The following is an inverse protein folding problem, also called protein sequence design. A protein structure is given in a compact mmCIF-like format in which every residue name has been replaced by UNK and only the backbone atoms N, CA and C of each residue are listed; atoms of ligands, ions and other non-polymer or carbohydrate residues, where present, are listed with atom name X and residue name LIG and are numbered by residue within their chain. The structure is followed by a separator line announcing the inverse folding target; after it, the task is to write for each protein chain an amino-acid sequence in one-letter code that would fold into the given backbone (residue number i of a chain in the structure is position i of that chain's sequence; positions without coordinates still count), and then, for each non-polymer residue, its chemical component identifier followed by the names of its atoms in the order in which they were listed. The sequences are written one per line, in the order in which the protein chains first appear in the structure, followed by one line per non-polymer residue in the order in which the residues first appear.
data_IF_802217570960
#
_entry.id   IF_802217570960
#
_cell.length_a   1.000
_cell.length_b   1.000
_cell.length_c   1.000
_cell.angle_alpha   90.00
_cell.angle_beta   90.00
_cell.angle_gamma   90.00
#
_symmetry.space_group_name_H-M   'P 1'
#
loop_
_entity.id
_entity.type
_entity.pdbx_description
1 polymer ?
#
# COMPACT_ATOMS: atom_id res chain seq x y z
N UNK A 1 18.76 -29.15 -38.77
CA UNK A 1 18.00 -30.07 -37.84
C UNK A 1 18.09 -28.91 -36.49
N UNK A 2 16.82 -28.38 -36.36
CA UNK A 2 16.22 -27.12 -35.57
C UNK A 2 15.71 -28.09 -34.25
N UNK A 3 16.30 -27.17 -32.98
CA UNK A 3 15.89 -27.78 -32.17
C UNK A 3 14.36 -27.52 -31.56
N UNK A 4 13.36 -27.94 -31.81
CA UNK A 4 11.93 -27.97 -31.03
C UNK A 4 11.99 -27.07 -29.47
N UNK A 5 11.62 -26.06 -29.06
CA UNK A 5 11.91 -25.42 -27.66
C UNK A 5 11.27 -26.66 -26.79
N UNK A 6 11.73 -26.78 -25.47
CA UNK A 6 10.97 -27.44 -24.45
C UNK A 6 10.43 -27.04 -24.09
N UNK A 7 9.14 -27.54 -24.02
CA UNK A 7 7.93 -27.44 -23.19
C UNK A 7 8.48 -26.57 -21.72
N UNK A 8 7.51 -25.75 -21.59
CA UNK A 8 7.80 -24.86 -20.02
C UNK A 8 7.05 -25.74 -19.08
N UNK A 9 7.54 -26.50 -17.80
CA UNK A 9 6.59 -26.87 -17.80
C UNK A 9 5.54 -26.51 -16.60
N UNK A 10 4.20 -27.03 -17.08
CA UNK A 10 3.06 -26.25 -16.40
C UNK A 10 2.82 -26.52 -15.23
N UNK A 11 2.58 -25.25 -14.38
CA UNK A 11 2.22 -25.74 -13.09
C UNK A 11 0.85 -25.85 -12.89
N UNK A 12 0.26 -27.14 -12.06
CA UNK A 12 -0.74 -27.61 -12.17
C UNK A 12 -1.83 -26.55 -11.26
N UNK A 13 -2.39 -25.74 -12.13
CA UNK A 13 -3.29 -24.36 -11.68
C UNK A 13 -4.60 -25.43 -11.13
N UNK A 14 -5.65 -25.10 -10.16
CA UNK A 14 -6.47 -25.58 -9.71
C UNK A 14 -7.50 -25.08 -10.85
N UNK A 15 -7.90 -25.87 -11.43
CA UNK A 15 -9.33 -25.92 -12.19
C UNK A 15 -10.26 -24.86 -11.27
N UNK A 16 -11.04 -23.74 -12.28
CA UNK A 16 -11.66 -22.85 -11.26
C UNK A 16 -12.93 -23.37 -10.73
N UNK A 17 -12.84 -23.22 -9.25
CA UNK A 17 -14.58 -23.72 -8.98
C UNK A 17 -15.21 -23.14 -10.02
N UNK A 18 -17.04 -24.13 -9.88
CA UNK A 18 -17.91 -23.80 -10.46
C UNK A 18 -18.83 -22.60 -10.59
N UNK A 19 -18.40 -21.99 -8.92
CA UNK A 19 -19.00 -20.39 -8.71
C UNK A 19 -17.87 -19.32 -9.37
N UNK A 20 -16.83 -19.14 -10.26
CA UNK A 20 -15.93 -18.24 -10.82
C UNK A 20 -16.84 -17.34 -10.71
N UNK A 21 -16.14 -16.20 -10.49
CA UNK A 21 -16.72 -14.79 -10.90
C UNK A 21 -16.75 -14.30 -12.49
N UNK A 22 -17.92 -14.64 -13.19
CA UNK A 22 -17.82 -14.51 -15.13
C UNK A 22 -17.05 -13.65 -15.82
N UNK A 23 -16.52 -12.54 -14.75
CA UNK A 23 -16.09 -11.76 -15.38
C UNK A 23 -14.32 -11.64 -14.75
N UNK A 24 -14.14 -13.31 -14.47
CA UNK A 24 -12.53 -13.35 -13.73
C UNK A 24 -11.66 -13.31 -15.15
N UNK A 25 -12.04 -12.70 -16.33
CA UNK A 25 -10.85 -13.08 -17.45
C UNK A 25 -10.95 -12.19 -18.00
N UNK A 26 -11.45 -10.50 -17.04
CA UNK A 26 -11.60 -9.46 -17.75
C UNK A 26 -11.30 -8.18 -17.01
N UNK A 27 -11.10 -6.79 -17.62
CA UNK A 27 -10.23 -5.74 -16.57
C UNK A 27 -11.33 -5.15 -16.24
N UNK A 28 -11.08 -4.06 -15.53
CA UNK A 28 -12.23 -2.92 -14.90
C UNK A 28 -12.54 -2.57 -16.02
N UNK A 29 -14.12 -2.10 -16.25
CA UNK A 29 -14.49 -1.13 -17.09
C UNK A 29 -13.61 0.19 -16.86
N UNK A 30 -13.29 0.86 -18.48
CA UNK A 30 -12.72 2.19 -18.92
C UNK A 30 -13.19 3.21 -17.77
N UNK A 31 -14.51 3.30 -17.42
CA UNK A 31 -15.43 4.44 -16.82
C UNK A 31 -14.93 4.53 -15.52
N UNK A 32 -14.71 2.85 -14.84
CA UNK A 32 -14.33 3.37 -13.06
C UNK A 32 -12.88 3.78 -12.68
N UNK A 33 -11.88 4.52 -13.86
CA UNK A 33 -10.96 4.79 -13.67
C UNK A 33 -11.03 6.41 -13.79
N UNK A 34 -12.33 6.69 -13.95
CA UNK A 34 -12.35 8.26 -14.04
C UNK A 34 -13.85 8.91 -13.79
N UNK A 35 -14.50 8.06 -13.47
CA UNK A 35 -15.62 8.16 -12.79
C UNK A 35 -15.78 8.82 -10.98
N UNK A 36 -15.74 10.29 -10.77
CA UNK A 36 -16.04 10.66 -9.53
C UNK A 36 -16.68 10.13 -8.55
N UNK A 37 -18.18 9.17 -9.41
CA UNK A 37 -19.42 8.67 -7.99
C UNK A 37 -18.34 7.16 -7.68
N UNK A 38 -18.04 6.21 -8.42
CA UNK A 38 -17.35 5.22 -8.26
C UNK A 38 -16.05 5.94 -7.46
N UNK A 39 -15.57 6.54 -7.76
CA UNK A 39 -14.59 7.22 -6.57
C UNK A 39 -15.14 7.00 -5.16
N UNK A 40 -15.93 7.66 -5.29
CA UNK A 40 -16.83 8.20 -4.08
C UNK A 40 -17.49 6.46 -3.18
N UNK A 41 -17.92 5.73 -3.71
CA UNK A 41 -17.86 4.25 -3.42
C UNK A 41 -16.81 3.76 -3.18
N UNK A 42 -15.42 3.46 -3.71
CA UNK A 42 -14.51 2.98 -3.43
C UNK A 42 -13.48 3.76 -2.17
N UNK A 43 -14.07 5.34 -1.63
CA UNK A 43 -13.53 5.57 -0.52
C UNK A 43 -14.24 5.32 0.27
N UNK A 44 -15.98 5.15 0.17
CA UNK A 44 -16.89 4.65 1.30
C UNK A 44 -16.07 2.95 1.64
N UNK A 45 -16.33 1.71 0.38
CA UNK A 45 -16.43 0.81 0.76
C UNK A 45 -14.89 -0.30 0.53
N UNK A 46 -14.04 0.64 -0.20
CA UNK A 46 -12.62 0.27 0.05
C UNK A 46 -11.45 0.89 1.16
N UNK A 47 -11.35 2.19 0.71
CA UNK A 47 -10.71 2.96 1.57
C UNK A 47 -10.74 2.70 3.33
N UNK A 48 -12.08 3.25 3.63
CA UNK A 48 -12.77 3.63 4.80
C UNK A 48 -12.03 2.55 5.82
N UNK A 49 -12.63 1.10 5.30
CA UNK A 49 -12.78 0.08 6.18
C UNK A 49 -11.07 -0.84 6.11
N UNK A 50 -10.25 -0.49 4.88
CA UNK A 50 -8.81 -0.95 5.09
C UNK A 50 -8.29 -0.53 5.72
N UNK A 51 -7.08 -1.32 6.25
CA UNK A 51 -5.68 -1.02 6.51
C UNK A 51 -5.10 0.32 5.76
N UNK A 52 -4.36 1.19 6.85
CA UNK A 52 -3.25 1.97 6.14
C UNK A 52 -1.84 2.42 6.42
N UNK A 53 -1.01 2.13 6.30
CA UNK A 53 0.58 2.21 6.45
C UNK A 53 0.29 3.09 6.82
N UNK A 54 1.04 3.87 8.19
CA UNK A 54 1.37 5.34 8.70
C UNK A 54 3.03 5.27 8.35
N UNK A 55 3.72 4.83 9.37
CA UNK A 55 5.25 4.79 9.66
C UNK A 55 5.53 3.23 10.26
N UNK A 56 6.84 3.57 10.57
CA UNK A 56 7.19 2.49 11.69
C UNK A 56 7.79 2.84 12.88
N UNK A 57 7.15 2.00 14.18
CA UNK A 57 7.78 1.94 15.57
C UNK A 57 9.45 2.92 15.77
N UNK A 58 9.89 2.60 15.09
CA UNK A 58 11.29 3.21 15.11
C UNK A 58 10.85 5.03 14.57
N UNK A 59 10.21 4.84 13.94
CA UNK A 59 10.00 7.38 13.74
C UNK A 59 9.16 7.63 14.69
N UNK A 60 8.61 6.85 15.85
CA UNK A 60 8.14 7.77 16.80
C UNK A 60 8.59 7.15 18.22
N UNK A 61 9.73 7.12 18.18
CA UNK A 61 10.51 6.23 19.27
C UNK A 61 10.81 7.07 20.71
N UNK A 62 10.18 8.02 20.77
CA UNK A 62 9.99 8.79 22.29
C UNK A 62 8.87 9.08 22.51
N UNK A 63 8.21 9.35 23.93
CA UNK A 63 7.13 9.84 23.75
C UNK A 63 6.60 10.88 23.46
N UNK A 64 5.59 11.57 22.90
CA UNK A 64 4.98 12.76 21.77
C UNK A 64 5.55 12.64 21.13
N UNK A 65 6.40 11.95 20.01
CA UNK A 65 6.13 11.64 18.90
C UNK A 65 5.51 11.46 17.60
N UNK A 66 4.86 12.06 17.14
CA UNK A 66 4.00 11.55 16.07
C UNK A 66 4.32 11.71 14.43
N UNK A 67 3.54 10.42 13.82
CA UNK A 67 3.40 10.66 12.76
C UNK A 67 1.91 11.30 11.92
N UNK A 68 1.91 11.69 10.90
CA UNK A 68 0.44 12.17 10.26
C UNK A 68 0.50 11.47 8.84
N UNK A 69 -0.82 10.84 8.46
CA UNK A 69 -1.30 10.64 7.35
C UNK A 69 -2.57 11.01 7.01
N UNK A 70 -2.22 11.54 5.99
CA UNK A 70 -3.40 12.38 5.07
C UNK A 70 -3.85 11.56 3.84
N UNK A 71 -5.08 10.70 3.84
CA UNK A 71 -5.26 10.08 2.71
C UNK A 71 -6.89 10.19 2.24
N UNK A 72 -7.69 10.15 1.22
CA UNK A 72 -9.09 10.43 0.87
C UNK A 72 -9.41 11.61 1.81
N UNK A 73 -10.63 12.34 2.40
CA UNK A 73 -10.53 13.37 3.08
C UNK A 73 -10.49 13.49 4.32
N UNK A 74 -9.29 12.54 4.90
CA UNK A 74 -9.53 12.61 6.00
C UNK A 74 -7.97 12.72 6.67
N UNK A 75 -7.72 13.08 8.20
CA UNK A 75 -6.30 13.02 8.34
C UNK A 75 -6.02 12.45 9.73
N UNK A 76 -5.28 11.56 10.02
CA UNK A 76 -4.67 10.84 11.45
C UNK A 76 -3.72 11.49 11.82
N UNK A 77 -3.46 11.44 12.84
CA UNK A 77 -2.07 11.45 13.98
C UNK A 77 -2.05 9.83 14.16
N UNK A 78 -0.78 9.80 14.27
CA UNK A 78 0.07 8.35 15.23
C UNK A 78 1.04 9.05 16.04
N UNK A 79 0.79 8.65 17.32
CA UNK A 79 1.50 8.98 18.36
C UNK A 79 1.84 7.90 19.36
N UNK A 80 2.97 8.38 20.19
CA UNK A 80 3.63 7.73 21.34
C UNK A 80 3.02 8.49 22.30
N UNK A 81 2.28 7.97 23.08
CA UNK A 81 1.75 8.35 24.69
C UNK A 81 3.13 8.34 25.66
N UNK A 82 2.71 9.01 26.54
CA UNK A 82 3.70 9.06 27.92
C UNK A 82 3.77 8.08 28.72
N UNK A 83 2.81 7.03 28.43
CA UNK A 83 2.52 5.47 28.89
C UNK A 83 3.72 4.89 27.72
N UNK A 84 3.84 4.95 26.82
CA UNK A 84 4.39 4.25 25.92
C UNK A 84 3.82 3.93 24.64
N UNK A 85 2.46 3.86 24.92
CA UNK A 85 1.64 3.54 23.90
C UNK A 85 1.62 4.16 22.87
N UNK A 86 1.02 3.15 21.85
CA UNK A 86 0.88 4.10 20.63
C UNK A 86 -0.25 4.08 20.48
N UNK A 87 -0.95 5.39 19.98
CA UNK A 87 -2.51 5.63 19.57
C UNK A 87 -2.60 6.38 18.53
N UNK A 88 -3.87 5.93 17.76
CA UNK A 88 -4.36 6.58 16.71
C UNK A 88 -5.62 7.79 16.92
N UNK A 89 -5.31 9.06 16.18
CA UNK A 89 -6.80 9.92 16.80
C UNK A 89 -6.86 10.73 15.22
N UNK A 90 -8.20 10.82 14.85
CA UNK A 90 -8.72 12.09 13.66
C UNK A 90 -7.89 13.77 13.96
N UNK A 91 -7.35 13.82 13.20
CA UNK A 91 -6.52 15.26 12.99
C UNK A 91 -7.40 16.50 12.87
N UNK A 92 -8.39 16.44 13.93
CA UNK A 92 -9.60 17.29 13.75
C UNK A 92 -10.38 17.93 15.03
N UNK A 93 -10.09 19.19 15.26
CA UNK A 93 -10.68 19.78 16.50
C UNK A 93 -12.11 19.69 16.91
N UNK A 94 -12.13 19.03 18.11
CA UNK A 94 -13.41 18.63 18.59
C UNK A 94 -14.35 20.01 18.91
N UNK A 95 -13.89 21.21 18.55
CA UNK A 95 -14.55 22.09 19.04
C UNK A 95 -15.29 23.12 17.17
N UNK A 96 -14.41 23.22 16.55
CA UNK A 96 -15.06 23.69 15.13
C UNK A 96 -14.36 23.15 14.08
N UNK A 97 -13.91 21.67 14.24
CA UNK A 97 -13.46 21.27 12.81
C UNK A 97 -12.04 21.59 12.55
N UNK A 98 -11.24 22.63 13.13
CA UNK A 98 -9.86 23.04 12.53
C UNK A 98 -9.03 21.78 12.54
N UNK A 99 -8.18 21.32 11.65
CA UNK A 99 -6.40 20.47 11.68
C UNK A 99 -6.22 21.53 12.79
N UNK A 100 -5.37 20.09 13.65
CA UNK A 100 -4.77 20.52 15.09
C UNK A 100 -3.37 20.35 14.47
N UNK A 101 -2.82 19.73 13.86
CA UNK A 101 -1.17 19.32 13.11
C UNK A 101 -0.80 19.07 12.19
N UNK A 102 -0.37 20.33 11.09
CA UNK A 102 -0.18 19.96 9.90
C UNK A 102 1.27 19.98 9.64
N UNK A 103 2.27 19.49 10.30
CA UNK A 103 3.62 18.60 10.03
C UNK A 103 3.67 17.43 9.87
N UNK A 104 3.78 16.81 8.61
CA UNK A 104 3.79 15.32 8.40
C UNK A 104 4.31 14.47 9.67
N UNK A 105 5.20 15.09 10.14
CA UNK A 105 5.87 14.11 11.69
C UNK A 105 6.76 15.06 12.49
N UNK A 106 6.48 14.96 13.69
CA UNK A 106 7.25 15.64 15.09
C UNK A 106 7.17 15.13 16.07
N UNK A 107 7.47 16.31 17.46
CA UNK A 107 7.22 15.81 18.68
C UNK A 107 6.67 16.73 20.05
N UNK A 108 5.05 16.13 20.12
CA UNK A 108 4.69 17.30 20.82
C UNK A 108 3.87 16.52 22.21
N UNK A 109 4.13 17.17 23.37
CA UNK A 109 3.74 16.37 24.53
C UNK A 109 2.00 16.51 24.92
N UNK A 110 1.31 17.72 24.29
CA UNK A 110 0.25 18.37 24.12
C UNK A 110 0.13 18.55 22.34
N UNK A 111 -1.46 18.32 21.72
CA UNK A 111 -1.34 18.70 20.98
C UNK A 111 -2.82 19.83 20.95
N UNK A 112 -2.28 20.85 20.32
CA UNK A 112 -2.98 22.26 20.80
C UNK A 112 -3.44 22.70 19.45
N UNK A 113 -4.89 23.22 19.30
CA UNK A 113 -5.73 23.66 18.36
C UNK A 113 -5.13 24.62 17.82
N UNK A 114 -4.99 25.01 16.70
CA UNK A 114 -3.70 26.29 16.43
C UNK A 114 -5.49 27.88 15.93
N UNK A 115 -6.17 27.27 16.26
CA UNK A 115 -7.90 28.19 16.14
C UNK A 115 -8.18 29.20 17.30
N UNK A 116 -8.76 28.27 18.26
CA UNK A 116 -8.96 28.55 19.53
C UNK A 116 -8.23 27.72 21.09
N UNK A 117 -6.96 27.60 20.67
CA UNK A 117 -6.00 26.67 22.17
C UNK A 117 -6.82 25.30 22.52
N UNK A 118 -7.49 24.80 21.92
CA UNK A 118 -7.96 23.74 22.71
C UNK A 118 -6.52 22.62 23.20
N UNK A 119 -6.75 22.09 23.71
CA UNK A 119 -5.08 21.02 24.15
C UNK A 119 -5.69 19.82 24.67
N UNK A 120 -5.21 18.84 23.83
CA UNK A 120 -5.06 17.82 24.54
C UNK A 120 -4.07 16.84 24.55
N UNK A 121 -4.43 16.01 25.45
CA UNK A 121 -2.87 14.91 25.95
C UNK A 121 -2.45 13.82 24.83
N UNK A 122 -1.65 13.16 25.16
CA UNK A 122 -0.73 12.07 24.36
C UNK A 122 -2.23 11.03 24.65
N UNK A 123 -2.95 10.84 25.28
CA UNK A 123 -4.00 10.10 25.00
C UNK A 123 -5.30 10.25 24.63
N UNK A 124 -5.39 11.14 23.93
CA UNK A 124 -6.68 11.76 23.09
C UNK A 124 -7.36 13.03 23.75
N UNK A 125 -7.14 13.17 24.85
CA UNK A 125 -7.95 13.74 25.99
C UNK A 125 -8.18 14.84 26.41
N UNK A 126 -9.11 15.90 26.14
CA UNK A 126 -9.45 17.58 26.01
C UNK A 126 -8.81 17.70 27.76
N UNK A 127 -7.50 18.49 27.58
CA UNK A 127 -7.12 18.81 28.92
C UNK A 127 -7.16 20.18 29.38
N UNK A 128 -7.48 21.19 27.74
CA UNK A 128 -7.23 22.58 27.91
C UNK A 128 -8.42 23.34 27.77
N UNK A 129 -9.24 24.31 28.02
CA UNK A 129 -9.97 25.32 26.91
C UNK A 129 -10.04 26.65 27.61
N UNK A 130 -9.38 27.41 26.63
CA UNK A 130 -9.10 28.89 26.87
C UNK A 130 -10.85 29.39 27.14
N UNK A 131 -10.42 30.21 28.31
CA UNK A 131 -12.01 30.98 29.12
C UNK A 131 -13.38 30.23 28.85
N UNK A 132 -12.89 28.46 29.62
CA UNK A 132 -13.66 28.04 29.90
C UNK A 132 -15.32 28.05 30.08
N UNK A 133 -15.28 28.57 31.30
CA UNK A 133 -16.68 29.50 32.19
C UNK A 133 -17.44 30.30 30.69
N UNK A 134 -17.06 30.24 29.66
CA UNK A 134 -17.73 30.87 28.33
C UNK A 134 -18.47 29.86 27.45
N UNK A 135 -18.30 27.85 28.16
CA UNK A 135 -19.27 27.06 27.53
C UNK A 135 -20.09 26.37 27.85
N UNK A 136 -20.38 27.09 29.67
CA UNK A 136 -21.62 26.05 30.23
C UNK A 136 -21.20 25.12 30.68
N UNK A 137 -22.09 24.22 30.18
CA UNK A 137 -21.59 22.82 31.28
C UNK A 137 -20.79 21.86 29.86
N UNK A 138 -19.96 22.28 29.77
CA UNK A 138 -19.02 21.63 29.01
C UNK A 138 -18.35 20.25 29.33
N UNK A 139 -18.96 19.19 28.79
CA UNK A 139 -18.25 17.71 29.37
C UNK A 139 -16.72 17.86 28.64
N UNK A 140 -15.57 17.87 29.10
CA UNK A 140 -14.08 17.52 28.43
C UNK A 140 -14.20 16.24 28.24
N UNK A 141 -14.89 15.51 28.91
CA UNK A 141 -14.59 13.69 28.49
C UNK A 141 -15.11 13.16 27.86
N UNK A 142 -16.14 14.11 27.09
CA UNK A 142 -16.78 14.00 25.83
C UNK A 142 -16.16 14.16 24.70
N UNK A 143 -15.15 15.42 24.59
CA UNK A 143 -14.62 15.94 24.02
C UNK A 143 -13.33 15.52 23.48
N UNK A 144 -12.69 14.55 24.19
CA UNK A 144 -12.03 14.09 23.98
C UNK A 144 -11.67 14.09 21.76
N UNK A 145 -10.14 13.68 21.46
CA UNK A 145 -10.25 13.30 19.99
C UNK A 145 -10.64 12.30 19.68
N UNK A 146 -11.33 12.42 18.66
CA UNK A 146 -12.05 10.99 17.77
C UNK A 146 -10.62 9.62 17.86
N UNK A 147 -11.02 8.54 18.21
CA UNK A 147 -10.15 7.61 18.33
C UNK A 147 -9.94 7.40 16.75
N UNK A 148 -9.09 6.49 16.17
CA UNK A 148 -8.82 6.23 15.11
C UNK A 148 -8.22 4.31 15.18
N UNK A 149 -8.95 3.40 14.81
CA UNK A 149 -8.15 1.96 15.20
C UNK A 149 -6.89 2.19 14.73
N UNK A 150 -5.66 1.56 15.07
CA UNK A 150 -4.24 1.02 15.26
C UNK A 150 -3.51 -0.16 15.22
N UNK A 151 -3.21 -0.89 14.53
CA UNK A 151 -2.51 -2.12 14.86
C UNK A 151 -0.86 -1.76 14.26
N UNK A 152 -0.40 -2.43 15.40
CA UNK A 152 1.78 -2.84 15.22
C UNK A 152 1.48 -3.85 14.59
N UNK A 153 2.02 -4.13 13.30
CA UNK A 153 2.09 -5.12 13.00
C UNK A 153 4.20 -5.36 12.81
N UNK A 154 4.61 -5.86 12.92
CA UNK A 154 6.48 -5.91 13.10
C UNK A 154 6.69 -4.78 13.02
N UNK A 155 6.45 -3.70 13.84
CA UNK A 155 7.07 -2.68 13.82
C UNK A 155 6.44 -1.36 13.26
N UNK A 156 5.65 -2.18 12.46
CA UNK A 156 4.93 -1.18 11.18
C UNK A 156 3.15 -0.83 11.20
N UNK A 157 2.90 0.73 12.20
CA UNK A 157 1.80 1.25 12.28
C UNK A 157 0.61 1.49 11.38
N UNK A 158 -0.25 0.96 11.21
CA UNK A 158 -1.45 0.45 10.51
C UNK A 158 -2.56 1.61 11.09
N UNK A 159 -3.11 2.12 10.45
CA UNK A 159 -4.93 2.55 10.77
C UNK A 159 -5.74 2.11 10.06
N UNK A 160 -6.75 2.43 10.59
CA UNK A 160 -8.42 1.86 9.98
C UNK A 160 -9.18 2.78 10.35
N UNK A 161 -9.97 3.70 9.71
CA UNK A 161 -10.78 4.64 9.71
C UNK A 161 -11.97 3.99 10.23
N UNK A 162 -12.71 2.95 9.38
CA UNK A 162 -14.05 2.03 10.09
C UNK A 162 -13.62 0.87 9.69
N UNK A 163 -14.18 0.14 11.50
CA UNK A 163 -14.13 -1.36 11.60
C UNK A 163 -15.50 -2.00 10.74
N UNK A 164 -15.08 -2.49 9.93
CA UNK A 164 -16.57 -3.58 9.32
C UNK A 164 -16.91 -4.81 9.72
N UNK A 165 -15.66 -5.23 10.54
CA UNK A 165 -15.20 -6.56 11.01
C UNK A 165 -14.58 -7.38 9.86
N UNK A 166 -13.88 -6.39 9.27
CA UNK A 166 -12.48 -7.05 8.27
C UNK A 166 -11.45 -7.91 8.79
N UNK A 167 -10.61 -8.37 8.73
CA UNK A 167 -9.26 -8.91 9.44
C UNK A 167 -8.05 -8.09 9.73
N UNK A 168 -7.67 -8.55 10.67
CA UNK A 168 -6.68 -7.78 11.34
C UNK A 168 -5.09 -7.92 10.12
N UNK A 169 -4.03 -7.09 9.89
CA UNK A 169 -3.03 -6.83 9.23
C UNK A 169 -2.17 -8.30 9.37
N UNK A 170 -2.45 -8.45 10.83
CA UNK A 170 -1.74 -9.60 11.34
C UNK A 170 -2.58 -10.92 10.87
N UNK A 171 -3.56 -11.09 10.96
CA UNK A 171 -4.35 -12.37 9.82
C UNK A 171 -4.29 -12.39 8.74
N UNK A 172 -3.94 -11.17 7.67
CA UNK A 172 -4.08 -11.06 6.44
C UNK A 172 -2.05 -11.58 6.25
N UNK A 173 -1.35 -11.42 6.87
CA UNK A 173 -0.02 -11.66 6.91
C UNK A 173 0.01 -13.00 7.51
N UNK A 174 -0.26 -13.78 8.17
CA UNK A 174 -0.36 -14.86 8.58
C UNK A 174 -0.29 -15.69 8.07
N UNK A 175 -0.43 -15.74 6.88
CA UNK A 175 0.78 -17.34 5.92
C UNK A 175 2.04 -16.58 5.62
N UNK A 176 2.42 -15.86 6.06
CA UNK A 176 4.16 -15.31 5.48
C UNK A 176 4.64 -14.24 6.45
N UNK A 177 4.07 -15.01 8.05
CA UNK A 177 5.32 -14.67 8.75
C UNK A 177 6.39 -15.30 9.18
N UNK A 178 6.63 -16.63 8.74
CA UNK A 178 7.99 -16.85 8.66
C UNK A 178 8.57 -16.68 8.07
N UNK A 179 8.14 -16.59 6.80
CA UNK A 179 8.98 -15.95 5.61
C UNK A 179 9.33 -14.57 5.58
N UNK A 180 8.84 -13.26 6.57
CA UNK A 180 9.01 -12.47 6.55
C UNK A 180 10.03 -12.23 7.78
N UNK A 181 9.67 -12.92 8.72
CA UNK A 181 10.46 -13.36 10.25
C UNK A 181 12.17 -13.35 9.96
N UNK A 182 13.19 -13.48 9.01
CA UNK A 182 14.50 -13.34 8.94
C UNK A 182 14.69 -12.21 8.37
N UNK A 183 13.62 -11.07 8.25
CA UNK A 183 14.02 -9.88 7.91
C UNK A 183 13.72 -8.95 9.26
N UNK A 184 13.19 -9.42 10.24
CA UNK A 184 13.68 -8.79 11.47
C UNK A 184 12.73 -7.31 11.26
N UNK A 185 11.74 -7.23 11.27
CA UNK A 185 10.98 -5.96 10.72
C UNK A 185 10.79 -4.92 12.27
N UNK A 186 10.95 -5.62 13.61
CA UNK A 186 10.75 -4.54 14.41
C UNK A 186 11.85 -3.88 14.79
N UNK A 187 12.96 -4.25 13.93
CA UNK A 187 14.13 -3.65 14.16
C UNK A 187 14.67 -2.55 13.27
N UNK A 188 13.66 -2.65 12.18
CA UNK A 188 14.32 -1.82 10.96
C UNK A 188 13.81 -0.18 11.22
N UNK A 189 15.14 0.35 10.37
CA UNK A 189 15.09 2.27 10.47
C UNK A 189 14.90 2.54 9.17
N UNK A 190 14.18 3.63 9.15
CA UNK A 190 13.95 4.64 7.90
C UNK A 190 15.84 4.81 7.53
N UNK A 191 15.66 4.65 5.87
CA UNK A 191 17.08 5.23 5.52
C UNK A 191 16.66 6.74 5.00
N UNK A 192 15.53 7.13 4.91
CA UNK A 192 15.48 8.17 4.49
C UNK A 192 14.12 9.10 4.94
N UNK A 193 13.50 10.39 4.58
CA UNK A 193 12.39 10.48 4.91
C UNK A 193 11.16 9.75 3.76
N UNK A 194 9.73 10.30 3.84
CA UNK A 194 8.97 9.82 3.02
C UNK A 194 8.69 10.52 2.12
N UNK A 195 8.92 9.49 0.75
CA UNK A 195 8.98 10.39 -0.37
C UNK A 195 7.37 10.60 -1.23
N UNK A 196 7.18 11.43 -1.43
CA UNK A 196 5.75 11.81 -1.95
C UNK A 196 5.95 12.15 -3.59
N UNK A 197 5.17 10.88 -4.49
CA UNK A 197 4.79 11.17 -5.92
C UNK A 197 3.69 11.17 -6.61
N UNK A 198 3.22 12.47 -6.84
CA UNK A 198 2.13 13.05 -7.78
C UNK A 198 2.29 11.99 -8.83
N UNK A 199 1.16 11.42 -8.82
CA UNK A 199 0.76 10.46 -10.57
C UNK A 199 -0.56 10.95 -11.14
N UNK A 200 -0.34 12.18 -12.58
CA UNK A 200 -1.52 11.87 -13.08
C UNK A 200 -2.92 10.34 -13.79
N UNK A 201 -2.89 9.76 -12.90
CA UNK A 201 -3.80 8.30 -13.18
C UNK A 201 -4.25 8.22 -12.07
N UNK A 202 -5.22 7.21 -12.21
CA UNK A 202 -6.24 6.78 -10.89
C UNK A 202 -5.28 5.55 -10.62
N UNK A 203 -5.67 5.80 -9.30
CA UNK A 203 -4.70 4.58 -7.80
C UNK A 203 -5.11 3.14 -8.44
N UNK A 204 -6.03 2.65 -9.23
CA UNK A 204 -6.35 1.10 -9.55
C UNK A 204 -5.45 1.14 -11.01
N UNK A 205 -4.56 2.16 -11.44
CA UNK A 205 -3.61 1.80 -12.79
C UNK A 205 -2.27 1.63 -12.02
N UNK A 206 -2.23 1.98 -11.23
CA UNK A 206 -1.19 1.87 -10.50
C UNK A 206 -0.97 0.56 -9.43
N UNK A 207 -2.24 0.42 -9.03
CA UNK A 207 -2.24 -1.25 -8.67
C UNK A 207 -2.16 -2.51 -9.14
N UNK A 208 -2.86 -2.05 -11.06
CA UNK A 208 -2.69 -3.09 -11.95
C UNK A 208 -1.14 -3.24 -12.38
N UNK A 209 -0.78 -2.28 -12.62
CA UNK A 209 0.33 -1.93 -13.18
C UNK A 209 1.43 -3.14 -12.13
N UNK A 210 1.31 -2.69 -10.66
CA UNK A 210 2.05 -3.48 -9.33
C UNK A 210 2.07 -5.00 -9.66
N UNK A 211 0.53 -5.15 -9.77
CA UNK A 211 0.06 -6.68 -9.67
C UNK A 211 0.67 -7.27 -11.14
N UNK A 212 0.87 -6.83 -12.30
CA UNK A 212 0.83 -7.57 -13.51
C UNK A 212 2.29 -7.77 -13.58
N UNK A 213 2.47 -9.28 -13.91
CA UNK A 213 3.86 -9.97 -13.83
C UNK A 213 4.42 -9.84 -15.05
N UNK A 214 2.96 -9.72 -16.60
CA UNK A 214 3.69 -9.96 -17.96
C UNK A 214 4.46 -8.92 -18.38
N UNK A 215 4.46 -7.14 -18.10
CA UNK A 215 4.82 -5.80 -18.23
C UNK A 215 6.67 -6.48 -18.17
N UNK A 216 6.76 -6.93 -17.15
CA UNK A 216 8.44 -7.29 -17.23
C UNK A 216 9.07 -7.52 -17.63
N UNK A 217 8.67 -8.26 -19.01
CA UNK A 217 9.53 -8.78 -19.72
C UNK A 217 9.53 -8.29 -20.87
N UNK A 218 8.82 -7.51 -20.89
CA UNK A 218 8.95 -6.31 -22.08
C UNK A 218 9.06 -4.38 -21.44
N UNK A 219 8.80 -4.56 -20.54
CA UNK A 219 8.55 -3.05 -20.07
C UNK A 219 10.07 -2.69 -19.03
N UNK A 220 10.47 -3.88 -18.57
CA UNK A 220 11.94 -3.90 -17.33
C UNK A 220 12.76 -4.44 -17.84
N UNK A 221 13.54 -4.52 -19.24
CA UNK A 221 14.83 -5.03 -19.51
C UNK A 221 15.89 -5.34 -18.27
N UNK A 222 15.71 -4.14 -17.66
CA UNK A 222 16.86 -4.07 -16.36
C UNK A 222 16.23 -5.05 -15.44
N UNK A 223 14.90 -5.80 -15.16
CA UNK A 223 14.39 -6.78 -14.54
C UNK A 223 14.65 -7.86 -14.58
N UNK A 224 14.03 -7.73 -16.02
CA UNK A 224 14.73 -8.88 -16.70
C UNK A 224 16.17 -9.62 -16.51
N UNK A 225 17.32 -8.97 -17.15
CA UNK A 225 18.30 -8.98 -17.16
C UNK A 225 18.80 -9.53 -15.80
N UNK A 226 18.47 -8.73 -14.62
CA UNK A 226 18.77 -8.96 -12.89
C UNK A 226 18.16 -10.61 -12.96
N UNK A 227 16.75 -10.63 -13.30
CA UNK A 227 15.93 -11.63 -12.89
C UNK A 227 15.83 -13.19 -13.41
N UNK A 228 16.08 -12.57 -14.58
CA UNK A 228 16.02 -13.85 -15.51
C UNK A 228 14.28 -13.71 -16.36
N UNK A 229 13.91 -15.11 -16.67
CA UNK A 229 12.55 -15.64 -16.48
C UNK A 229 11.51 -16.32 -15.34
N UNK A 230 12.57 -16.36 -14.44
CA UNK A 230 12.40 -16.64 -12.79
C UNK A 230 11.23 -16.00 -12.27
N UNK A 231 10.47 -14.78 -12.84
CA UNK A 231 9.43 -14.23 -12.20
C UNK A 231 8.24 -14.79 -11.29
N UNK A 232 7.95 -15.15 -9.96
CA UNK A 232 6.95 -15.72 -9.58
C UNK A 232 5.77 -15.08 -9.37
N UNK A 233 4.16 -15.59 -9.33
CA UNK A 233 2.99 -14.93 -8.43
C UNK A 233 2.41 -15.55 -8.03
N UNK A 234 2.00 -15.53 -7.21
CA UNK A 234 0.63 -15.98 -6.36
C UNK A 234 -0.57 -14.85 -6.04
N UNK A 235 -1.54 -15.25 -5.80
CA UNK A 235 -2.63 -14.41 -5.09
C UNK A 235 -3.16 -15.36 -3.98
N UNK A 236 -3.64 -14.47 -2.73
CA UNK A 236 -4.36 -14.64 -1.57
C UNK A 236 -5.37 -14.30 -1.13
N UNK A 237 -6.42 -14.33 -0.50
CA UNK A 237 -7.77 -13.55 -0.33
C UNK A 237 -6.90 -12.28 0.30
N UNK A 238 -5.92 -12.12 0.74
CA UNK A 238 -5.54 -10.41 1.19
C UNK A 238 -4.69 -9.80 0.65
N UNK A 239 -3.75 -10.76 0.10
CA UNK A 239 -2.21 -10.71 0.03
C UNK A 239 -1.71 -11.11 -1.49
N UNK A 240 -0.92 -10.50 -2.11
CA UNK A 240 -0.82 -11.13 -3.53
C UNK A 240 0.93 -10.88 -3.41
N UNK A 241 1.62 -12.26 -3.58
CA UNK A 241 2.99 -11.98 -3.27
C UNK A 241 3.46 -12.26 -5.01
N UNK A 242 4.58 -11.93 -5.13
CA UNK A 242 5.61 -11.70 -5.98
C UNK A 242 6.88 -11.83 -5.96
N UNK A 243 7.76 -12.87 -7.07
CA UNK A 243 9.24 -12.81 -6.70
C UNK A 243 10.03 -12.84 -7.68
N UNK A 244 11.31 -12.64 -7.37
CA UNK A 244 12.44 -13.17 -8.45
C UNK A 244 13.47 -13.28 -7.91
N UNK A 245 14.55 -14.33 -8.15
CA UNK A 245 15.35 -14.54 -8.10
C UNK A 245 16.77 -13.66 -8.42
N UNK A 246 18.16 -13.01 -8.26
CA UNK A 246 18.47 -12.74 -9.23
C UNK A 246 19.66 -13.55 -9.43
N UNK A 247 19.65 -13.61 -10.61
CA UNK A 247 20.61 -14.27 -11.49
C UNK A 247 22.08 -14.06 -11.21
N UNK A 248 23.28 -15.52 -11.71
CA UNK A 248 24.48 -15.36 -11.47
C UNK A 248 24.84 -15.04 -12.47
N UNK A 249 23.75 -14.59 -13.77
CA UNK A 249 24.63 -14.47 -15.42
C UNK A 249 24.70 -13.01 -15.35
N UNK A 250 26.02 -12.53 -15.35
CA UNK A 250 26.40 -10.90 -14.92
C UNK A 250 25.48 -10.00 -15.78
N UNK A 251 25.29 -9.26 -16.02
CA UNK A 251 24.28 -8.47 -16.37
C UNK A 251 24.97 -7.10 -17.11
N UNK A 252 24.45 -7.02 -19.12
CA UNK A 252 25.30 -5.74 -19.82
C UNK A 252 25.51 -4.77 -19.15
N UNK A 253 24.28 -4.46 -18.33
CA UNK A 253 24.26 -3.02 -17.54
C UNK A 253 24.96 -2.81 -16.62
N UNK A 254 25.79 -1.16 -16.51
CA UNK A 254 26.63 -2.04 -15.49
C UNK A 254 26.31 -1.66 -13.75
N UNK A 255 24.77 -0.96 -13.66
CA UNK A 255 24.17 -0.87 -11.96
C UNK A 255 23.79 -2.20 -11.41
N UNK A 256 22.97 -2.69 -12.81
CA UNK A 256 22.89 -4.26 -11.89
C UNK A 256 23.89 -4.89 -12.23
N UNK A 257 24.88 -5.10 -12.88
CA UNK A 257 26.10 -6.20 -12.72
C UNK A 257 26.76 -5.77 -11.46
N UNK A 258 26.74 -4.41 -10.96
CA UNK A 258 27.72 -3.79 -9.39
C UNK A 258 26.37 -4.34 -8.25
N UNK A 259 25.11 -4.78 -8.75
CA UNK A 259 24.23 -5.06 -8.04
C UNK A 259 24.72 -6.17 -7.85
N UNK A 260 24.43 -7.14 -8.56
CA UNK A 260 24.46 -8.81 -8.88
C UNK A 260 26.47 -8.89 -7.67
N UNK A 261 27.72 -8.33 -8.15
CA UNK A 261 28.52 -8.24 -7.75
C UNK A 261 28.83 -7.62 -6.19
N UNK A 262 28.29 -6.28 -6.01
CA UNK A 262 28.77 -5.90 -4.39
C UNK A 262 27.33 -6.43 -3.25
N UNK A 263 26.41 -7.31 -3.76
CA UNK A 263 25.07 -7.42 -2.98
C UNK A 263 26.22 -8.12 -1.63
N UNK A 264 26.59 -7.58 -0.06
CA UNK A 264 27.12 -8.28 0.20
C UNK A 264 25.91 -9.28 1.19
N UNK A 265 26.96 -10.74 1.78
CA UNK A 265 25.87 -11.41 2.30
C UNK A 265 25.03 -10.45 3.64
N UNK A 266 24.07 -10.94 3.91
CA UNK A 266 23.03 -10.65 4.70
C UNK A 266 22.79 -11.41 5.95
N UNK A 267 23.76 -11.44 7.03
CA UNK A 267 24.13 -12.50 8.04
C UNK A 267 22.30 -13.10 8.63
N UNK A 268 21.63 -12.50 8.67
CA UNK A 268 20.24 -12.62 9.65
C UNK A 268 19.71 -13.39 8.22
N UNK A 269 19.72 -13.65 7.03
CA UNK A 269 19.05 -14.00 6.09
C UNK A 269 19.62 -15.36 5.98
N UNK A 270 18.32 -16.67 5.75
CA UNK A 270 18.91 -17.77 5.34
C UNK A 270 19.21 -17.73 3.74
N UNK A 271 20.42 -18.63 3.47
CA UNK A 271 20.40 -18.98 2.15
C UNK A 271 20.20 -18.70 1.00
N UNK A 272 18.46 -19.06 0.87
CA UNK A 272 17.71 -19.10 -0.47
C UNK A 272 17.10 -17.44 -1.03
N UNK A 273 17.52 -16.76 0.58
CA UNK A 273 16.79 -15.36 0.56
C UNK A 273 17.91 -14.09 -0.08
N UNK A 274 19.29 -14.82 0.09
CA UNK A 274 20.53 -13.97 0.05
C UNK A 274 20.70 -12.91 -1.68
N UNK A 275 19.62 -13.85 -2.23
CA UNK A 275 19.32 -13.25 -3.54
C UNK A 275 18.07 -13.21 -4.29
N UNK A 276 16.91 -13.15 -2.90
CA UNK A 276 15.44 -12.69 -3.48
C UNK A 276 14.94 -11.80 -3.04
N UNK A 277 14.49 -11.44 -4.22
CA UNK A 277 13.52 -9.99 -4.31
C UNK A 277 11.89 -10.36 -3.88
N UNK A 278 11.12 -10.14 -3.27
CA UNK A 278 10.09 -10.74 -2.58
C UNK A 278 9.43 -9.80 -2.86
N UNK A 279 7.92 -9.33 -3.16
CA UNK A 279 6.94 -8.41 -2.81
C UNK A 279 5.37 -8.62 -2.19
N UNK A 280 4.90 -7.89 -1.31
CA UNK A 280 3.86 -8.39 -0.87
C UNK A 280 2.67 -7.25 -1.49
N UNK A 281 1.60 -7.42 -2.02
CA UNK A 281 0.45 -6.24 -1.98
C UNK A 281 -0.56 -6.79 -0.90
N UNK A 282 -0.63 -5.79 -0.37
CA UNK A 282 -1.48 -6.09 0.70
C UNK A 282 -2.78 -5.37 0.49
N UNK A 283 -3.98 -5.53 0.09
CA UNK A 283 -5.07 -5.01 -0.66
C UNK A 283 -5.74 -3.77 0.58
N UNK A 284 -5.84 -2.65 0.01
CA UNK A 284 -5.89 -2.73 -1.73
C UNK A 284 -4.82 -1.51 -2.17
N UNK A 285 -4.09 -1.20 -1.55
CA UNK A 285 -3.30 -0.46 -2.01
C UNK A 285 -2.09 -0.12 -1.35
N UNK A 286 -1.46 -1.11 -0.59
CA UNK A 286 0.08 -1.06 -0.02
C UNK A 286 0.98 -2.42 -0.69
N UNK A 287 2.19 -1.98 -0.70
CA UNK A 287 3.29 -3.28 -1.02
C UNK A 287 3.99 -2.90 -0.18
N UNK A 288 4.99 -4.45 0.21
CA UNK A 288 6.17 -4.19 1.05
C UNK A 288 6.97 -4.66 -0.58
N UNK A 289 8.66 -3.98 -0.75
CA UNK A 289 9.26 -4.65 -1.22
C UNK A 289 10.58 -5.07 -0.91
N UNK A 290 10.67 -6.13 -0.57
CA UNK A 290 11.55 -6.53 -0.01
C UNK A 290 12.85 -7.58 -0.17
N UNK A 291 13.59 -6.86 0.05
CA UNK A 291 15.33 -6.75 -0.64
C UNK A 291 15.99 -7.68 0.36
N UNK A 292 17.18 -8.45 0.02
CA UNK A 292 17.97 -8.93 0.78
C UNK A 292 18.73 -7.23 1.70
N UNK A 293 18.79 -6.32 1.24
CA UNK A 293 20.23 -5.05 1.67
C UNK A 293 18.94 -4.13 2.45
N UNK A 294 17.79 -3.86 2.45
CA UNK A 294 16.37 -2.94 2.58
C UNK A 294 14.82 -3.62 2.64
N UNK A 295 14.02 -3.22 3.26
CA UNK A 295 12.41 -3.24 2.88
C UNK A 295 12.36 -1.52 2.40
N UNK A 296 11.32 -1.75 1.35
CA UNK A 296 10.44 -0.64 1.07
C UNK A 296 9.27 -0.84 1.43
N UNK A 297 8.20 0.26 2.02
CA UNK A 297 7.02 0.22 2.00
C UNK A 297 6.64 1.15 0.70
N UNK A 298 5.23 0.86 0.07
CA UNK A 298 5.00 1.90 -0.96
C UNK A 298 3.71 1.73 -0.86
N UNK A 299 2.80 2.86 -0.83
CA UNK A 299 1.26 3.24 -0.72
C UNK A 299 0.99 4.41 -1.92
N UNK A 300 -0.25 3.60 -2.32
CA UNK A 300 -0.83 4.65 -3.16
C UNK A 300 -2.00 4.44 -3.29
N UNK A 301 -2.49 6.56 -2.98
CA UNK A 301 -3.56 6.85 -2.67
C UNK A 301 -4.47 7.43 -3.19
N UNK A 302 -5.59 7.65 -3.35
CA UNK A 302 -6.42 8.71 -4.38
C UNK A 302 -6.43 9.96 -3.73
N UNK A 303 -5.93 10.71 -4.73
CA UNK A 303 -6.19 12.40 -4.56
C UNK A 303 -7.75 12.91 -5.32
N UNK A 304 -7.67 12.11 -6.76
CA UNK A 304 -9.11 12.47 -7.34
C UNK A 304 -9.21 11.06 -8.21
N UNK A 305 -10.20 10.79 -9.28
CA UNK A 305 -10.79 9.89 -10.49
C UNK A 305 -9.50 9.34 -10.83
N UNK A 306 -8.38 10.77 -11.13
CA UNK A 306 -7.61 10.43 -12.32
C UNK A 306 -6.19 11.26 -12.12
N UNK A 307 -6.14 11.14 -10.40
CA UNK A 307 -4.99 11.64 -9.89
C UNK A 307 -4.94 10.64 -8.41
N UNK A 308 -3.63 10.22 -8.22
CA UNK A 308 -3.03 9.10 -6.98
C UNK A 308 -1.97 10.12 -6.59
N UNK A 309 -1.35 10.18 -5.16
CA UNK A 309 -0.42 10.17 -4.57
C UNK A 309 0.60 9.11 -4.41
N UNK A 310 1.40 8.62 -4.36
CA UNK A 310 2.82 7.23 -4.45
C UNK A 310 3.17 7.90 -2.90
N UNK A 311 3.49 7.43 -1.80
CA UNK A 311 3.90 7.53 -0.44
C UNK A 311 5.06 5.90 -0.33
N UNK A 312 6.16 6.48 -0.02
CA UNK A 312 7.31 5.50 0.13
C UNK A 312 8.65 5.70 0.68
N UNK A 313 9.00 5.20 1.67
CA UNK A 313 9.86 5.01 2.26
C UNK A 313 10.48 3.67 2.51
N UNK A 314 11.97 3.60 2.51
CA UNK A 314 13.10 2.76 2.39
C UNK A 314 13.36 2.29 3.84
N UNK A 315 13.47 0.83 4.52
CA UNK A 315 14.09 1.08 5.81
C UNK A 315 14.94 -0.43 5.42
N UNK A 316 15.84 -0.50 6.86
CA UNK A 316 16.56 -1.45 6.46
C UNK A 316 16.80 -1.63 8.03
N UNK A 317 17.81 -2.91 8.38
CA UNK A 317 18.16 -2.94 9.85
C UNK A 317 19.80 -2.48 9.53
N UNK A 318 20.47 -1.45 10.90
CA UNK A 318 21.55 -1.14 10.89
C UNK A 318 22.56 -1.97 10.32
N UNK A 319 23.58 -1.14 9.58
CA UNK A 319 24.65 -1.78 8.85
C UNK A 319 25.70 -1.08 8.24
N UNK A 320 26.77 -0.79 8.98
CA UNK A 320 27.75 0.67 8.92
C UNK A 320 28.72 -0.22 7.32
N UNK A 321 28.43 -1.20 6.76
CA UNK A 321 29.61 -2.02 5.75
C UNK A 321 29.42 -1.06 4.35
N UNK A 322 30.72 -0.80 4.16
CA UNK A 322 30.65 -0.15 2.84
C UNK A 322 29.78 -0.77 1.59
N UNK A 323 30.48 -1.86 1.58
CA UNK A 323 29.59 -2.88 0.79
C UNK A 323 27.98 -2.97 0.84
N UNK A 324 27.49 -2.62 1.61
CA UNK A 324 25.83 -2.98 2.10
C UNK A 324 25.55 -1.27 1.87
N UNK A 325 26.44 -0.43 2.03
CA UNK A 325 25.68 0.95 1.65
C UNK A 325 25.69 0.72 -0.26
N UNK A 326 26.57 0.59 -0.84
CA UNK A 326 26.92 0.20 -1.97
C UNK A 326 25.42 -0.32 -2.70
N UNK A 327 25.20 -1.57 -1.91
CA UNK A 327 24.50 -2.28 -2.47
C UNK A 327 22.73 -1.68 -2.64
N UNK A 328 22.41 -0.56 -1.45
CA UNK A 328 21.36 0.15 -1.20
C UNK A 328 21.08 1.22 -2.15
N UNK A 329 22.80 1.77 -2.56
CA UNK A 329 22.24 2.70 -3.45
C UNK A 329 22.16 2.09 -5.24
N UNK A 330 22.70 1.08 -5.47
CA UNK A 330 22.48 -0.01 -6.74
C UNK A 330 21.07 -0.47 -6.47
N UNK A 331 20.41 -1.15 -5.70
CA UNK A 331 18.99 -0.83 -5.58
C UNK A 331 18.22 0.30 -6.12
N UNK A 332 18.48 1.48 -5.29
CA UNK A 332 17.78 2.17 -5.66
C UNK A 332 17.91 2.95 -6.86
N UNK A 333 18.96 2.65 -7.70
CA UNK A 333 19.12 2.96 -8.70
C UNK A 333 18.57 1.75 -10.02
N UNK A 334 18.32 1.33 -9.97
CA UNK A 334 17.67 0.16 -10.16
C UNK A 334 16.08 0.45 -10.20
N UNK A 335 15.60 0.40 -8.73
CA UNK A 335 14.28 0.80 -8.79
C UNK A 335 14.36 2.08 -9.31
N UNK A 336 14.61 3.25 -9.14
CA UNK A 336 14.15 4.39 -10.34
C UNK A 336 13.86 4.22 -11.59
N UNK A 337 14.76 3.18 -11.99
CA UNK A 337 14.66 2.85 -13.29
C UNK A 337 13.28 2.44 -13.60
N UNK A 338 13.51 1.20 -12.38
CA UNK A 338 11.90 0.45 -12.95
C UNK A 338 10.53 1.71 -12.73
N UNK A 339 10.41 2.56 -11.97
CA UNK A 339 9.53 3.22 -11.75
C UNK A 339 9.41 4.42 -13.18
N UNK A 340 10.36 5.18 -13.56
CA UNK A 340 10.41 5.71 -14.53
C UNK A 340 9.94 5.02 -15.62
N UNK A 341 10.37 3.76 -16.06
CA UNK A 341 9.23 3.13 -17.36
C UNK A 341 8.00 2.47 -16.99
N UNK A 342 7.80 2.41 -15.75
CA UNK A 342 6.33 2.14 -14.87
C UNK A 342 5.67 3.79 -15.06
N UNK A 343 5.97 4.97 -14.93
CA UNK A 343 5.16 6.41 -14.83
C UNK A 343 4.91 6.46 -16.22
N UNK A 344 5.94 6.15 -17.34
CA UNK A 344 5.44 6.26 -18.86
C UNK A 344 4.36 5.17 -19.27
N UNK A 345 4.25 3.72 -18.71
CA UNK A 345 3.26 3.11 -19.06
C UNK A 345 1.93 3.38 -18.34
N UNK A 346 1.35 3.84 -17.31
CA UNK A 346 0.66 3.79 -16.50
C UNK A 346 -0.18 5.36 -17.30
N UNK A 347 0.60 6.28 -17.20
CA UNK A 347 0.10 7.52 -18.23
C UNK A 347 -0.51 7.39 -19.74
N UNK A 348 -0.07 6.10 -20.51
CA UNK A 348 -0.73 5.86 -21.80
C UNK A 348 -1.79 4.84 -21.14
N UNK A 349 -2.05 3.99 -20.42
CA UNK A 349 -2.83 3.37 -19.68
C UNK A 349 -4.23 4.48 -19.40
N UNK A 350 -3.76 5.63 -18.83
CA UNK A 350 -4.89 6.48 -18.13
C UNK A 350 -5.74 7.23 -19.03
N UNK A 351 -4.59 7.34 -19.98
CA UNK A 351 -5.18 8.33 -21.72
C UNK A 351 -5.68 7.43 -22.39
N UNK A 352 -5.42 5.99 -22.63
CA UNK A 352 -6.38 4.86 -23.30
C UNK A 352 -7.57 4.60 -22.66
N UNK A 353 -7.73 4.44 -21.51
CA UNK A 353 -8.98 4.09 -20.33
C UNK A 353 -9.80 5.44 -20.56
N UNK A 354 -9.67 6.60 -20.88
CA UNK A 354 -10.38 7.53 -21.30
C UNK A 354 -10.95 7.39 -23.12
N UNK A 355 -10.38 6.52 -23.92
CA UNK A 355 -11.09 6.49 -25.46
C UNK A 355 -12.79 5.17 -25.11
N UNK A 356 -13.35 6.16 -26.52
CA UNK A 356 -14.92 5.50 -26.47
C UNK A 356 -14.99 4.11 -26.66
N UNK A 357 -13.25 3.82 -27.41
CA UNK A 357 -13.10 2.90 -28.43
C UNK A 357 -12.51 1.71 -27.13
N UNK A 358 -12.32 1.82 -26.53
CA UNK A 358 -12.23 0.98 -25.12
C UNK A 358 -13.21 0.88 -24.12
N UNK A 359 -13.72 -0.47 -23.48
CA UNK A 359 -14.22 -0.51 -22.71
C UNK A 359 -13.73 -1.79 -21.51
N UNK A 360 -13.14 -2.87 -21.50
CA UNK A 360 -12.61 -4.11 -21.26
C UNK A 360 -12.08 -4.77 -21.85
N UNK A 361 -10.53 -5.36 -21.63
CA UNK A 361 -9.81 -5.83 -22.21
C UNK A 361 -9.84 -7.60 -21.66
N UNK A 362 -9.50 -8.58 -22.38
CA UNK A 362 -9.08 -9.69 -21.81
C UNK A 362 -7.92 -9.39 -20.92
N UNK A 363 -7.61 -10.97 -20.02
CA UNK A 363 -6.73 -10.95 -18.98
C UNK A 363 -6.43 -12.35 -18.96
N UNK A 364 -4.82 -12.38 -19.02
CA UNK A 364 -4.46 -13.80 -18.84
C UNK A 364 -4.72 -14.54 -18.03
N UNK A 365 -4.43 -16.07 -18.57
CA UNK A 365 -3.99 -16.81 -17.10
C UNK A 365 -3.48 -16.50 -16.01
N UNK A 366 -2.29 -16.09 -16.92
CA UNK A 366 -0.65 -15.95 -16.09
C UNK A 366 -1.16 -14.31 -15.04
N UNK A 367 -1.68 -13.47 -15.66
CA UNK A 367 -2.41 -12.34 -15.15
C UNK A 367 -2.68 -12.66 -14.15
N UNK A 368 -2.72 -13.24 -12.88
CA UNK A 368 -3.27 -14.15 -11.48
C UNK A 368 -3.34 -12.69 -10.46
N UNK A 369 -2.35 -12.10 -10.00
CA UNK A 369 -2.79 -10.69 -9.00
C UNK A 369 -3.78 -9.94 -9.67
N UNK A 370 -3.52 -9.39 -11.03
CA UNK A 370 -4.60 -8.34 -11.30
C UNK A 370 -5.78 -8.94 -11.99
N UNK A 371 -5.88 -10.57 -12.23
CA UNK A 371 -7.18 -11.12 -11.93
C UNK A 371 -7.63 -10.94 -10.36
N UNK A 372 -7.07 -11.27 -9.84
CA UNK A 372 -8.12 -11.10 -8.66
C UNK A 372 -7.67 -9.79 -7.89
N UNK A 373 -7.03 -8.93 -7.84
CA UNK A 373 -7.37 -7.62 -8.23
C UNK A 373 -8.77 -6.68 -8.78
N UNK A 374 -9.02 -7.34 -9.83
CA UNK A 374 -9.95 -6.70 -10.30
C UNK A 374 -11.39 -7.84 -9.98
N UNK A 375 -11.26 -8.94 -9.60
CA UNK A 375 -12.56 -9.92 -8.50
C UNK A 375 -12.63 -9.07 -7.45
N UNK A 376 -11.56 -8.86 -6.80
CA UNK A 376 -12.04 -7.99 -5.56
C UNK A 376 -12.89 -6.77 -5.58
N UNK A 377 -11.98 -5.72 -6.69
CA UNK A 377 -13.05 -4.64 -6.72
C UNK A 377 -14.41 -4.57 -6.85
N UNK A 378 -14.92 -5.97 -7.88
CA UNK A 378 -15.93 -6.20 -8.48
C UNK A 378 -17.24 -6.90 -6.77
N UNK A 379 -16.24 -7.10 -6.52
CA UNK A 379 -16.92 -8.27 -4.92
C UNK A 379 -17.43 -7.11 -4.03
N UNK A 380 -16.60 -5.78 -4.16
CA UNK A 380 -16.93 -4.90 -3.08
C UNK A 380 -17.30 -3.84 -3.41
N UNK A 381 -17.75 -3.55 -4.95
CA UNK A 381 -18.16 -2.68 -5.84
C UNK A 381 -19.16 -3.57 -6.47
N UNK A 382 -20.06 -4.01 -7.04
CA UNK A 382 -20.65 -4.63 -8.07
C UNK A 382 -20.93 -4.06 -9.16
N UNK A 383 -21.09 -2.87 -8.62
CA UNK A 383 -21.52 -1.87 -10.26
C UNK A 383 -20.42 -1.45 -11.00
N UNK A 384 -19.29 -1.84 -10.79
CA UNK A 384 -17.92 -2.49 -11.30
C UNK A 384 -17.98 -3.28 -12.78
N UNK A 385 -18.84 -4.15 -12.94
CA UNK A 385 -19.57 -5.48 -13.49
C UNK A 385 -20.26 -4.57 -15.08
N UNK A 386 -20.16 -2.95 -14.99
CA UNK A 386 -21.19 -2.99 -16.18
C UNK A 386 -20.41 -1.98 -16.92
N UNK A 387 -20.28 -2.59 -18.26
CA UNK A 387 -19.84 -2.05 -19.16
C UNK A 387 -19.96 -0.88 -19.60
N UNK A 388 -21.07 -0.07 -19.45
CA UNK A 388 -21.29 0.89 -19.73
C UNK A 388 -21.32 2.21 -17.91
N UNK A 389 -20.88 3.37 -17.92
CA UNK A 389 -21.15 3.79 -16.49
C UNK A 389 -22.61 4.23 -16.87
N UNK A 390 -23.52 4.19 -15.46
CA UNK A 390 -24.40 4.54 -15.16
C UNK A 390 -25.02 5.90 -15.34
N UNK A 391 -25.89 6.37 -15.43
CA UNK A 391 -26.66 7.64 -15.65
C UNK A 391 -26.19 8.30 -14.27
N UNK A 392 -25.82 9.51 -14.11
CA UNK A 392 -25.75 10.61 -12.74
C UNK A 392 -26.89 10.13 -11.77
N UNK A 393 -25.92 10.25 -10.45
CA UNK A 393 -26.61 9.96 -9.42
C UNK A 393 -26.81 8.52 -8.98
N UNK A 394 -26.28 7.91 -9.56
CA UNK A 394 -26.03 6.19 -9.53
C UNK A 394 -25.87 5.69 -8.03
N UNK A 395 -24.86 6.11 -7.62
CA UNK A 395 -23.86 6.23 -6.58
C UNK A 395 -24.83 6.33 -5.17
N UNK A 396 -25.61 6.90 -5.12
CA UNK A 396 -26.91 7.13 -4.28
C UNK A 396 -27.92 5.79 -3.79
N UNK A 397 -28.44 5.26 -5.27
CA UNK A 397 -29.13 4.15 -5.14
C UNK A 397 -28.71 3.04 -4.83
N UNK A 398 -27.16 2.80 -4.76
CA UNK A 398 -26.32 1.69 -4.39
C UNK A 398 -26.76 1.14 -2.66
N UNK A 399 -27.21 -0.21 -2.35
CA UNK A 399 -27.41 -0.47 -1.66
C UNK A 399 -25.55 -0.73 -0.26
N UNK A 400 -26.30 -0.14 0.81
CA UNK A 400 -24.86 -0.44 1.83
C UNK A 400 -24.59 -1.76 1.70
N UNK A 401 -23.16 -2.31 1.66
CA UNK A 401 -23.09 -3.42 2.03
C UNK A 401 -23.46 -4.29 3.25
N UNK A 402 -24.30 -5.14 2.60
CA UNK A 402 -24.97 -6.46 3.53
C UNK A 402 -23.82 -6.76 4.54
N UNK A 403 -23.91 -6.27 5.61
CA UNK A 403 -22.28 -6.99 6.60
C UNK A 403 -22.21 -8.76 6.26
N UNK A 404 -21.32 -9.15 6.27
CA UNK A 404 -21.39 -10.54 5.56
C UNK A 404 -21.09 -11.44 7.32
N UNK A 405 -22.23 -11.80 7.40
CA UNK A 405 -22.49 -13.01 8.46
C UNK A 405 -21.25 -13.85 8.76
N UNK A 406 -20.45 -13.65 9.29
CA UNK A 406 -19.07 -14.47 9.53
C UNK A 406 -20.15 -15.72 10.33
N UNK A 407 -20.31 -17.13 9.35
CA UNK A 407 -20.68 -18.25 9.79
C UNK A 407 -19.64 -18.49 10.48
N UNK A 408 -19.83 -19.30 11.91
CA UNK A 408 -19.42 -19.69 12.75
C UNK A 408 -18.35 -21.03 12.48
#
# INVERSE_FOLDING_TARGET
MEREPDPCPSLPYPAPEPDADPDAGWSLPGWTYRDPEFLALETRRIFRPSWQVVCHVSDIPAPGDFHRLDYISESVIVMRGEDGMVRAFANVCRHRGARIVDQPSGCAKRLTCPYHGWTYDSAGRLTGVPRRAGYGALDMGAHGLAPVEVEDFHGFLFVRLENDGGPSVAHMMAPYVEEIAAYRFEQLRALGRVTLRPRTVNWKIIGDNYSDGLHITVAHPGLRRLMGDGYGVEASQHVDKMWGTITDRPSSHLSERAYQHFLPQAPHLPPERQRLWTYFKLWPNIAFDIYPDQIDFMQWLPISPTQALIREVPYALPDARREMKAARYLNWRINRQVNAEDSALIERVQAGLASESFSVGPLSEEEVALRHFCGRVREVIPEARLRERPDLGWSHSSPPLQGRGLSR
#
